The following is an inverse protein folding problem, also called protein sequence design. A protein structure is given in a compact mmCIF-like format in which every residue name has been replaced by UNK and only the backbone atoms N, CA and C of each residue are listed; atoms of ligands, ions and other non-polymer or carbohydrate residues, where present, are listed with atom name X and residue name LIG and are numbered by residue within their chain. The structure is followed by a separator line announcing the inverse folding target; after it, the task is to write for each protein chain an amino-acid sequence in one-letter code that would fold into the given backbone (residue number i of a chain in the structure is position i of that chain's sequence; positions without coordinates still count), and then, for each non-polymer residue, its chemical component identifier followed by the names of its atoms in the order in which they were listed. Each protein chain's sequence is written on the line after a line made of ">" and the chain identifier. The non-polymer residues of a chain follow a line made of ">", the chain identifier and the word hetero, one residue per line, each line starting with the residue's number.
data_IF_441817588575
#
_entry.id   IF_441817588575
#
_cell.length_a   1.000
_cell.length_b   1.000
_cell.length_c   1.000
_cell.angle_alpha   90.00
_cell.angle_beta   90.00
_cell.angle_gamma   90.00
#
_symmetry.space_group_name_H-M   'P 1'
#
loop_
_entity.id
_entity.type
_entity.pdbx_description
1 polymer ?
#
# COMPACT_ATOMS: atom_id res chain seq x y z
N UNK A 1 53.89 47.79 -14.03
CA UNK A 1 53.16 46.62 -13.87
C UNK A 1 52.55 46.07 -13.14
N UNK A 2 53.37 46.41 -11.33
CA UNK A 2 52.09 46.06 -10.60
C UNK A 2 51.34 46.46 -9.72
N UNK A 3 51.01 47.88 -9.60
CA UNK A 3 50.15 48.87 -9.60
C UNK A 3 48.79 48.31 -10.31
N UNK A 4 48.79 48.22 -11.53
CA UNK A 4 47.46 47.90 -12.10
C UNK A 4 46.60 46.58 -12.04
N UNK A 5 47.70 45.69 -11.65
CA UNK A 5 46.64 44.21 -11.20
C UNK A 5 46.78 44.28 -9.95
N UNK A 6 47.30 45.22 -9.19
CA UNK A 6 46.37 45.18 -7.49
C UNK A 6 45.04 46.22 -7.46
N UNK A 7 44.59 47.33 -8.48
CA UNK A 7 43.58 47.26 -8.57
C UNK A 7 42.43 47.31 -9.43
N UNK A 8 43.00 45.83 -10.42
CA UNK A 8 41.99 44.70 -10.87
C UNK A 8 41.47 44.45 -9.67
N UNK A 9 42.40 43.25 -8.76
CA UNK A 9 41.84 42.49 -8.33
C UNK A 9 40.97 43.42 -6.85
N UNK A 10 41.22 44.58 -6.44
CA UNK A 10 40.60 45.37 -5.22
C UNK A 10 38.92 45.95 -5.73
N UNK A 11 38.90 45.92 -6.75
CA UNK A 11 37.64 46.13 -7.90
C UNK A 11 36.85 45.16 -8.34
N UNK A 12 37.69 43.71 -8.23
CA UNK A 12 37.12 42.79 -8.68
C UNK A 12 36.09 42.10 -7.39
N UNK A 13 36.13 42.03 -6.47
CA UNK A 13 35.88 41.64 -5.00
C UNK A 13 34.26 42.23 -5.00
N UNK A 14 33.98 43.90 -4.88
CA UNK A 14 32.69 44.59 -4.68
C UNK A 14 31.84 43.93 -5.87
N UNK A 15 32.45 44.05 -6.83
CA UNK A 15 31.58 43.63 -8.36
C UNK A 15 31.19 42.37 -8.40
N UNK A 16 32.02 41.25 -8.12
CA UNK A 16 31.64 39.96 -7.71
C UNK A 16 30.76 39.85 -6.67
N UNK A 17 30.69 40.68 -5.56
CA UNK A 17 29.17 40.55 -4.61
C UNK A 17 28.07 40.88 -5.12
N UNK A 18 28.05 42.12 -5.61
CA UNK A 18 27.40 42.73 -6.22
C UNK A 18 26.16 41.93 -7.38
N UNK A 19 26.65 41.15 -7.90
CA UNK A 19 26.29 40.29 -9.17
C UNK A 19 25.84 39.10 -8.29
N UNK A 20 26.62 38.32 -7.23
CA UNK A 20 26.01 37.50 -6.52
C UNK A 20 24.72 37.82 -5.97
N UNK A 21 24.19 39.04 -5.29
CA UNK A 21 23.41 39.26 -4.66
C UNK A 21 22.17 39.31 -5.47
N UNK A 22 22.35 39.98 -6.48
CA UNK A 22 21.54 40.23 -7.61
C UNK A 22 20.63 38.98 -7.93
N UNK A 23 21.62 38.21 -8.73
CA UNK A 23 20.91 37.02 -8.59
C UNK A 23 20.21 36.09 -7.80
N UNK A 24 21.06 36.13 -6.78
CA UNK A 24 19.79 35.50 -5.29
C UNK A 24 18.74 36.20 -5.67
N UNK A 25 18.76 37.85 -5.16
CA UNK A 25 17.47 38.51 -5.18
C UNK A 25 16.30 38.21 -6.17
N UNK A 26 17.11 38.26 -7.58
CA UNK A 26 15.68 37.96 -8.50
C UNK A 26 15.32 36.63 -8.41
N UNK A 27 16.35 35.61 -8.66
CA UNK A 27 15.44 34.67 -8.68
C UNK A 27 15.16 33.82 -7.13
N UNK A 28 14.97 34.52 -5.43
CA UNK A 28 14.19 34.03 -4.58
C UNK A 28 13.04 34.76 -4.61
N UNK A 29 13.26 36.66 -5.51
CA UNK A 29 12.07 36.60 -5.68
C UNK A 29 10.65 35.86 -6.47
N UNK A 30 11.25 35.38 -7.35
CA UNK A 30 10.29 34.37 -8.62
C UNK A 30 9.96 33.25 -7.69
N UNK A 31 10.75 32.77 -6.83
CA UNK A 31 10.28 31.26 -6.24
C UNK A 31 8.96 31.80 -4.81
N UNK A 32 9.14 32.98 -4.46
CA UNK A 32 7.96 33.10 -3.47
C UNK A 32 6.91 33.43 -3.94
N UNK A 33 6.79 34.45 -5.51
CA UNK A 33 5.74 34.31 -6.01
C UNK A 33 4.67 33.35 -6.40
N UNK A 34 5.74 32.34 -6.42
CA UNK A 34 4.66 30.71 -7.39
C UNK A 34 4.79 30.15 -6.50
N UNK A 35 5.32 30.11 -5.27
CA UNK A 35 4.94 29.23 -4.06
C UNK A 35 3.37 28.89 -3.56
N UNK A 36 2.75 30.28 -3.41
CA UNK A 36 1.54 29.91 -2.85
C UNK A 36 0.52 29.21 -3.62
N UNK A 37 1.08 29.01 -5.04
CA UNK A 37 -0.24 28.32 -5.77
C UNK A 37 0.49 26.95 -6.05
N UNK A 38 1.67 26.84 -6.15
CA UNK A 38 1.97 25.37 -5.64
C UNK A 38 1.82 24.58 -4.33
N UNK A 39 1.94 25.04 -3.57
CA UNK A 39 1.40 25.00 -2.10
C UNK A 39 0.11 24.55 -1.59
N UNK A 40 -0.96 25.32 -2.77
CA UNK A 40 -2.18 25.43 -2.21
C UNK A 40 -2.88 24.41 -3.41
N UNK A 41 -1.98 23.63 -4.95
CA UNK A 41 -2.77 22.16 -5.23
C UNK A 41 -1.97 21.14 -4.82
N UNK A 42 -1.20 21.16 -3.48
CA UNK A 42 -0.25 20.12 -2.54
C UNK A 42 -1.40 20.30 -1.43
N UNK A 43 -2.62 19.82 -1.47
CA UNK A 43 -3.67 19.95 -0.35
C UNK A 43 -3.91 18.95 0.24
N UNK A 44 -3.07 17.65 0.05
CA UNK A 44 -2.56 16.55 0.95
C UNK A 44 -1.23 16.02 0.95
N UNK A 45 0.21 16.04 1.49
CA UNK A 45 1.39 15.63 1.34
C UNK A 45 1.05 14.19 1.63
N UNK A 46 -0.79 13.92 2.32
CA UNK A 46 -0.66 12.52 2.88
C UNK A 46 -1.44 11.38 2.01
N UNK A 47 -1.86 12.02 1.21
CA UNK A 47 -3.10 11.46 0.65
C UNK A 47 -2.36 10.07 -0.23
N UNK A 48 -1.11 10.16 -0.91
CA UNK A 48 -0.26 9.23 -1.27
C UNK A 48 -0.55 7.91 -0.34
N UNK A 49 -0.64 8.19 1.38
CA UNK A 49 -0.91 7.16 2.32
C UNK A 49 -2.33 7.27 2.12
N UNK A 50 -2.94 6.67 1.55
CA UNK A 50 -4.41 5.94 1.38
C UNK A 50 -3.94 4.47 2.02
N UNK A 51 -3.92 4.86 3.50
CA UNK A 51 -3.76 3.35 4.19
C UNK A 51 -4.93 2.85 4.01
N UNK A 52 -4.40 1.62 3.58
CA UNK A 52 -4.94 0.43 3.20
C UNK A 52 -5.87 0.48 4.19
N UNK A 53 -7.33 -0.38 4.36
CA UNK A 53 -8.23 -0.24 5.70
C UNK A 53 -7.21 -1.37 6.17
N UNK A 54 -7.00 -1.15 7.84
CA UNK A 54 -5.78 -2.12 8.15
C UNK A 54 -6.92 -3.19 8.28
N UNK A 55 -6.84 -3.82 7.79
CA UNK A 55 -7.98 -5.35 7.75
C UNK A 55 -7.41 -6.05 9.05
N UNK A 56 -7.83 -5.82 10.42
CA UNK A 56 -8.07 -6.23 11.69
C UNK A 56 -7.79 -7.63 11.35
N UNK A 57 -7.09 -8.37 10.74
CA UNK A 57 -6.93 -10.06 10.79
C UNK A 57 -7.31 -10.22 12.18
N UNK A 58 -9.16 -10.94 12.69
CA UNK A 58 -9.29 -10.80 13.44
C UNK A 58 -9.19 -12.59 13.95
N UNK A 59 -7.95 -12.84 14.36
CA UNK A 59 -6.93 -13.90 14.96
C UNK A 59 -8.23 -14.88 15.90
N UNK A 60 -8.77 -16.10 15.05
CA UNK A 60 -9.71 -16.73 16.22
C UNK A 60 -8.83 -17.46 17.18
N UNK A 61 -8.89 -17.61 17.98
CA UNK A 61 -8.42 -18.36 19.02
C UNK A 61 -8.52 -19.05 19.43
N UNK A 62 -7.18 -20.37 18.79
CA UNK A 62 -7.91 -21.90 18.97
C UNK A 62 -7.05 -22.26 17.79
N UNK A 63 -7.26 -23.81 17.56
CA UNK A 63 -6.97 -24.61 16.35
C UNK A 63 -8.66 -24.84 15.25
N UNK A 64 -8.57 -25.49 14.26
CA UNK A 64 -9.95 -25.89 13.63
C UNK A 64 -10.92 -27.39 14.37
N UNK A 65 -12.01 -26.84 14.18
CA UNK A 65 -13.10 -28.17 14.82
C UNK A 65 -12.51 -29.44 14.59
N UNK A 66 -12.78 -30.03 15.08
CA UNK A 66 -12.99 -31.68 14.76
C UNK A 66 -13.68 -32.06 13.94
N UNK A 67 -14.75 -31.93 13.58
CA UNK A 67 -15.71 -31.87 12.38
C UNK A 67 -15.69 -30.01 11.64
N UNK A 68 -15.90 -29.89 10.81
CA UNK A 68 -16.34 -28.57 10.25
C UNK A 68 -17.25 -28.55 10.11
N UNK A 69 -17.58 -27.26 10.97
CA UNK A 69 -19.58 -26.94 10.87
C UNK A 69 -19.22 -25.75 9.80
N UNK A 70 -20.86 -26.10 9.33
CA UNK A 70 -20.97 -24.43 8.17
C UNK A 70 -20.29 -23.23 8.45
N UNK A 71 -20.42 -22.86 9.95
CA UNK A 71 -19.82 -21.39 10.68
C UNK A 71 -18.45 -21.47 10.01
N UNK A 72 -17.73 -22.87 10.75
CA UNK A 72 -16.08 -22.53 9.81
C UNK A 72 -16.14 -22.83 8.85
N UNK A 73 -16.64 -23.46 7.93
CA UNK A 73 -16.53 -23.85 6.24
C UNK A 73 -17.00 -22.17 5.67
N UNK A 74 -17.78 -21.50 6.71
CA UNK A 74 -17.38 -19.99 5.88
C UNK A 74 -16.51 -19.41 6.60
N UNK A 75 -16.13 -19.20 7.37
CA UNK A 75 -14.71 -18.76 8.01
C UNK A 75 -13.63 -19.64 6.78
N UNK A 76 -13.14 -20.32 6.88
CA UNK A 76 -12.30 -21.37 5.87
C UNK A 76 -11.99 -20.71 4.41
N UNK A 77 -13.38 -20.42 4.02
CA UNK A 77 -13.46 -20.14 2.31
C UNK A 77 -13.69 -18.09 2.34
N UNK A 78 -14.16 -18.08 3.47
CA UNK A 78 -14.12 -15.83 3.30
C UNK A 78 -15.39 -15.45 2.67
N UNK A 79 -16.07 -16.79 3.13
CA UNK A 79 -17.54 -16.26 2.53
C UNK A 79 -18.39 -15.95 3.44
N UNK A 80 -19.81 -15.07 2.80
CA UNK A 80 -20.82 -14.29 3.71
C UNK A 80 -21.94 -15.41 3.41
N UNK A 81 -22.92 -15.90 4.90
CA UNK A 81 -24.10 -16.93 5.06
C UNK A 81 -25.07 -15.97 3.80
N UNK A 82 -25.10 -14.89 3.30
CA UNK A 82 -26.04 -14.16 2.80
C UNK A 82 -25.41 -14.58 0.97
N UNK A 83 -26.29 -15.39 0.60
CA UNK A 83 -26.12 -15.07 -1.21
C UNK A 83 -25.31 -16.37 -1.57
N UNK A 84 -25.44 -17.37 -0.91
CA UNK A 84 -24.40 -18.89 -0.95
C UNK A 84 -24.63 -19.00 -2.64
N UNK A 85 -23.89 -19.15 -3.11
CA UNK A 85 -24.00 -20.21 -4.60
C UNK A 85 -22.89 -20.92 -4.63
N UNK A 86 -23.16 -22.36 -5.34
CA UNK A 86 -22.40 -23.29 -6.21
C UNK A 86 -20.87 -23.01 -6.39
N UNK A 87 -21.21 -21.79 -7.50
CA UNK A 87 -20.37 -21.23 -7.98
C UNK A 87 -19.70 -20.18 -7.29
N UNK A 88 -19.78 -19.50 -6.70
CA UNK A 88 -18.95 -18.83 -5.19
C UNK A 88 -18.50 -19.92 -4.73
N UNK A 89 -18.82 -20.51 -4.35
CA UNK A 89 -17.99 -21.79 -3.17
C UNK A 89 -16.65 -22.53 -4.16
N UNK A 90 -17.13 -22.66 -5.15
CA UNK A 90 -16.18 -23.24 -6.41
C UNK A 90 -14.87 -22.29 -6.33
N UNK A 91 -15.23 -21.58 -6.97
CA UNK A 91 -14.32 -19.62 -7.17
C UNK A 91 -13.35 -19.98 -5.62
N UNK A 92 -14.23 -19.36 -4.79
CA UNK A 92 -13.33 -19.37 -3.20
C UNK A 92 -12.23 -20.13 -2.96
N UNK A 93 -13.35 -21.96 -2.96
CA UNK A 93 -12.21 -22.71 -3.05
C UNK A 93 -11.03 -22.89 -3.57
N UNK A 94 -10.98 -22.53 -5.03
CA UNK A 94 -9.60 -23.02 -5.85
C UNK A 94 -9.13 -21.55 -5.56
N UNK A 95 -9.44 -19.95 -5.47
CA UNK A 95 -8.71 -19.05 -5.13
C UNK A 95 -7.50 -19.50 -3.48
N UNK A 96 -8.42 -19.67 -2.18
CA UNK A 96 -7.88 -20.76 -1.12
C UNK A 96 -6.37 -21.25 -1.27
N UNK A 97 -7.58 -22.33 -1.90
CA UNK A 97 -6.52 -23.53 -2.18
C UNK A 97 -5.34 -23.49 -2.68
N UNK A 98 -5.06 -22.88 -3.87
CA UNK A 98 -4.27 -22.33 -4.81
C UNK A 98 -3.02 -21.64 -3.64
N UNK A 99 -3.25 -20.90 -2.91
CA UNK A 99 -2.59 -20.54 -1.60
C UNK A 99 -2.32 -20.98 -1.03
N UNK A 100 -2.49 -22.39 -0.67
CA UNK A 100 -2.38 -23.10 0.78
C UNK A 100 -1.82 -24.91 -0.18
N UNK A 101 -1.87 -24.95 -1.42
CA UNK A 101 -1.47 -26.00 -2.00
C UNK A 101 -0.30 -27.41 -1.36
N UNK A 102 0.11 -28.27 -1.12
CA UNK A 102 0.86 -29.00 -0.27
C UNK A 102 2.02 -28.75 -1.22
N UNK A 103 1.86 -28.54 -2.24
CA UNK A 103 2.94 -28.73 -3.50
C UNK A 103 3.74 -27.32 -3.47
N UNK A 104 3.16 -26.11 -3.18
CA UNK A 104 3.56 -24.78 -3.29
C UNK A 104 3.59 -24.05 -1.95
N UNK A 105 4.74 -24.93 -0.74
CA UNK A 105 4.36 -24.87 0.64
C UNK A 105 3.52 -24.83 1.10
N UNK A 106 2.38 -25.34 0.76
CA UNK A 106 1.01 -25.23 2.06
C UNK A 106 1.26 -26.65 2.70
N UNK A 107 0.34 -26.24 3.94
CA UNK A 107 0.41 -27.31 4.92
C UNK A 107 -0.64 -28.47 4.12
N UNK A 108 -0.59 -29.51 4.18
CA UNK A 108 -1.34 -30.61 3.90
C UNK A 108 -2.47 -31.01 5.01
N UNK A 109 -2.46 -30.42 6.05
CA UNK A 109 -3.25 -30.43 7.32
C UNK A 109 -4.16 -29.60 6.83
N UNK A 110 -3.73 -27.99 6.44
CA UNK A 110 -4.72 -26.67 5.88
C UNK A 110 -5.26 -27.03 4.44
N UNK A 111 -4.55 -27.28 3.88
CA UNK A 111 -5.39 -28.36 2.24
C UNK A 111 -6.76 -29.03 2.67
N UNK A 112 -6.36 -30.33 3.15
CA UNK A 112 -7.83 -30.95 3.85
C UNK A 112 -8.93 -30.05 4.48
N UNK A 113 -8.72 -29.32 6.13
CA UNK A 113 -9.63 -28.43 6.02
C UNK A 113 -10.12 -27.61 4.66
N UNK A 114 -9.54 -26.75 4.13
CA UNK A 114 -9.86 -26.26 2.95
C UNK A 114 -11.05 -27.55 1.94
N UNK A 115 -10.55 -28.35 2.01
CA UNK A 115 -11.33 -29.51 0.84
C UNK A 115 -12.73 -30.35 2.16
N UNK A 116 -12.65 -29.97 3.18
CA UNK A 116 -13.74 -30.61 4.30
C UNK A 116 -14.81 -29.18 4.44
N UNK A 117 -14.22 -28.20 3.97
CA UNK A 117 -15.34 -26.74 4.13
C UNK A 117 -15.97 -26.73 2.87
N UNK A 118 -15.15 -27.12 2.17
CA UNK A 118 -16.12 -27.48 0.46
C UNK A 118 -17.04 -28.46 0.53
N UNK A 119 -16.83 -29.43 0.78
CA UNK A 119 -17.91 -30.51 0.83
C UNK A 119 -18.99 -30.24 2.02
N UNK A 120 -18.69 -29.55 3.06
CA UNK A 120 -19.48 -29.04 4.07
C UNK A 120 -20.73 -27.82 3.16
N UNK A 121 -20.31 -26.98 2.60
CA UNK A 121 -21.25 -25.86 2.09
C UNK A 121 -21.49 -26.57 0.49
N UNK A 122 -20.97 -27.47 -0.24
CA UNK A 122 -21.46 -28.15 -1.13
C UNK A 122 -22.85 -28.62 -0.74
N UNK A 123 -22.51 -29.69 0.43
CA UNK A 123 -24.33 -30.60 0.74
C UNK A 123 -25.28 -29.62 1.33
N UNK A 124 -24.33 -28.57 2.02
CA UNK A 124 -25.55 -27.10 2.69
C UNK A 124 -26.61 -26.72 1.01
N UNK A 125 -25.90 -26.33 0.27
CA UNK A 125 -26.86 -25.82 -0.62
C UNK A 125 -27.68 -26.49 -1.43
N UNK A 126 -27.03 -27.86 -1.65
CA UNK A 126 -28.29 -28.92 -2.12
C UNK A 126 -29.44 -29.57 -1.24
N UNK A 127 -29.16 -29.66 0.13
CA UNK A 127 -30.39 -29.70 0.90
C UNK A 127 -31.61 -28.34 0.79
#
# INVERSE_FOLDING_TARGET
>A
MLTFNYFIKKASTPILVGLGVTIAALTGRQLVKKFPQIAKNVQNPFSYIKSSPVVMHKQYMGGFEQKVDKKEALLILGLRPNGLNRNKIKDAHRKVMVANHPDLNGSPYIASKINEAKECLEKTVRS
#
